data_IF_912282612519
#
_entry.id   IF_912282612519
#
_cell.length_a   1.000
_cell.length_b   1.000
_cell.length_c   1.000
_cell.angle_alpha   90.00
_cell.angle_beta   90.00
_cell.angle_gamma   90.00
#
_symmetry.space_group_name_H-M   'P 1'
#
loop_
_entity.id
_entity.type
_entity.pdbx_description
1 polymer ?
#
# COMPACT_ATOMS: atom_id res chain seq x y z
N UNK A 1 10.49 30.25 15.00
CA UNK A 1 10.84 30.26 14.15
C UNK A 1 11.40 28.35 13.39
N UNK A 2 11.98 27.84 14.13
CA UNK A 2 12.50 26.81 14.01
C UNK A 2 11.42 25.75 14.23
N UNK A 3 10.72 25.56 14.87
CA UNK A 3 9.48 24.58 15.19
C UNK A 3 8.56 24.27 14.03
N UNK A 4 8.52 25.63 12.90
CA UNK A 4 7.83 25.94 11.91
C UNK A 4 8.40 25.41 10.36
N UNK A 5 9.73 25.84 10.97
CA UNK A 5 10.85 25.01 9.72
C UNK A 5 10.49 23.42 9.63
N UNK A 6 11.13 22.73 10.86
CA UNK A 6 10.70 21.36 11.15
C UNK A 6 9.69 20.95 11.10
N UNK A 7 8.33 21.46 10.86
CA UNK A 7 7.18 20.73 10.66
C UNK A 7 6.87 20.71 9.33
N UNK A 8 7.51 21.87 8.17
CA UNK A 8 7.51 22.32 6.72
C UNK A 8 8.89 21.05 6.88
N UNK A 9 9.66 20.81 7.29
CA UNK A 9 10.74 19.91 6.55
C UNK A 9 9.88 18.02 6.87
N UNK A 10 9.45 18.08 7.73
CA UNK A 10 8.65 16.86 7.98
C UNK A 10 7.71 16.79 6.93
N UNK A 11 6.98 17.70 6.67
CA UNK A 11 5.46 17.49 5.61
C UNK A 11 6.49 17.21 4.53
N UNK A 12 7.45 17.86 4.00
CA UNK A 12 8.22 17.87 2.67
C UNK A 12 8.54 15.97 2.68
N UNK A 13 9.49 15.69 3.50
CA UNK A 13 9.97 14.44 3.72
C UNK A 13 8.52 13.00 3.59
N UNK A 14 7.21 13.67 4.15
CA UNK A 14 6.03 12.52 3.92
C UNK A 14 5.74 12.72 2.37
N UNK A 15 5.71 14.17 1.90
CA UNK A 15 4.84 14.45 0.52
C UNK A 15 5.88 13.68 -0.74
N UNK A 16 7.22 13.68 -0.44
CA UNK A 16 8.44 13.34 -1.24
C UNK A 16 8.24 11.83 -1.05
N UNK A 17 8.51 11.32 -0.18
CA UNK A 17 8.11 9.65 0.12
C UNK A 17 7.15 8.81 -0.27
N UNK A 18 6.05 9.32 -0.16
CA UNK A 18 4.79 8.69 -1.02
C UNK A 18 4.48 6.85 -0.34
N UNK A 19 5.31 6.49 0.67
CA UNK A 19 5.12 5.18 1.34
C UNK A 19 5.15 5.59 3.03
N UNK A 20 4.43 4.44 3.09
CA UNK A 20 5.16 4.32 5.05
C UNK A 20 6.74 4.33 5.57
N UNK A 21 6.91 5.30 6.42
CA UNK A 21 8.51 5.52 6.92
C UNK A 21 7.93 4.95 8.58
N UNK A 22 9.52 4.24 9.03
CA UNK A 22 9.87 4.33 10.23
C UNK A 22 10.43 5.65 11.06
N UNK A 23 10.33 5.37 11.91
CA UNK A 23 10.33 6.71 13.16
C UNK A 23 12.19 6.82 12.65
N UNK A 24 12.84 5.86 12.92
CA UNK A 24 14.28 6.18 12.53
C UNK A 24 14.62 6.46 10.74
N UNK A 25 14.20 6.24 10.14
CA UNK A 25 13.98 6.84 8.60
C UNK A 25 13.59 8.11 8.60
N UNK A 26 12.59 8.92 9.30
CA UNK A 26 12.17 10.17 9.95
C UNK A 26 13.36 11.27 10.57
N UNK A 27 13.94 10.48 11.36
CA UNK A 27 15.24 10.84 11.77
C UNK A 27 16.25 11.02 11.21
N UNK A 28 16.76 10.28 10.01
CA UNK A 28 17.98 10.04 9.75
C UNK A 28 17.51 11.46 8.34
N UNK A 29 15.96 11.19 8.17
CA UNK A 29 16.31 11.94 6.58
C UNK A 29 15.83 13.71 6.96
N UNK A 30 15.25 14.16 8.43
CA UNK A 30 14.98 15.24 8.77
C UNK A 30 16.49 16.19 9.97
N UNK A 31 17.34 15.32 10.38
CA UNK A 31 17.94 15.50 10.97
C UNK A 31 17.47 16.16 12.75
N UNK A 32 16.13 15.94 12.78
CA UNK A 32 15.07 16.40 13.65
C UNK A 32 15.35 15.62 15.17
N UNK A 33 15.44 16.45 16.46
CA UNK A 33 15.44 14.99 17.66
C UNK A 33 14.36 14.05 17.97
N UNK A 34 14.64 12.99 18.12
CA UNK A 34 13.26 11.94 18.37
C UNK A 34 12.35 12.43 19.30
N UNK A 35 12.57 13.18 20.39
CA UNK A 35 11.35 14.18 21.27
C UNK A 35 10.84 14.68 20.28
N UNK A 36 11.23 15.48 19.96
CA UNK A 36 10.85 16.65 18.75
C UNK A 36 9.72 16.39 17.91
N UNK A 37 10.27 14.93 16.90
CA UNK A 37 9.63 14.27 16.21
C UNK A 37 7.86 13.27 16.47
N UNK A 38 8.43 13.57 17.21
CA UNK A 38 6.34 12.71 18.03
C UNK A 38 5.52 13.76 18.44
N UNK A 39 6.17 15.46 18.60
CA UNK A 39 5.10 16.06 18.80
C UNK A 39 4.93 16.73 17.53
N UNK A 40 5.75 16.70 16.82
CA UNK A 40 5.73 17.31 15.48
C UNK A 40 5.06 16.44 14.31
N UNK A 41 4.80 14.84 14.72
CA UNK A 41 3.72 13.87 14.38
C UNK A 41 2.54 14.42 14.13
N UNK A 42 2.33 14.48 15.99
CA UNK A 42 0.93 15.08 16.25
C UNK A 42 0.46 16.38 15.91
N UNK A 43 0.91 16.85 15.91
CA UNK A 43 1.36 18.42 15.07
C UNK A 43 0.41 18.53 13.57
N UNK A 44 1.54 17.61 12.63
CA UNK A 44 1.24 17.42 11.43
C UNK A 44 -0.33 16.69 11.34
N UNK A 45 -0.61 15.65 12.53
CA UNK A 45 -1.81 15.33 12.27
C UNK A 45 -3.34 15.99 12.49
N UNK A 46 -3.08 16.85 13.47
CA UNK A 46 -3.70 17.66 13.95
C UNK A 46 -3.67 18.98 12.12
N UNK A 47 -2.89 19.04 12.35
CA UNK A 47 -3.51 20.23 10.53
C UNK A 47 -3.86 19.66 9.74
N UNK A 48 -3.63 18.43 9.38
CA UNK A 48 -4.13 17.56 8.03
C UNK A 48 -5.79 17.09 8.72
N UNK A 49 -6.13 17.17 9.97
CA UNK A 49 -7.55 16.25 10.56
C UNK A 49 -8.56 17.13 10.01
N UNK A 50 -8.45 18.34 9.94
CA UNK A 50 -9.27 19.25 9.85
C UNK A 50 -9.57 18.96 8.24
N UNK A 51 -11.32 19.43 8.34
CA UNK A 51 -12.26 19.10 7.54
C UNK A 51 -12.05 19.76 5.76
N UNK A 52 -11.23 20.76 5.86
CA UNK A 52 -10.54 21.82 4.51
C UNK A 52 -9.42 20.86 4.14
N UNK A 53 -9.10 19.98 4.33
CA UNK A 53 -7.65 19.59 3.99
C UNK A 53 -8.27 18.13 3.10
N UNK A 54 -7.86 17.48 1.64
CA UNK A 54 -7.48 16.42 0.92
C UNK A 54 -6.76 15.21 1.63
N UNK A 55 -5.73 15.74 2.13
CA UNK A 55 -5.08 14.61 2.55
C UNK A 55 -4.85 14.75 4.59
N UNK A 56 -4.03 13.47 4.83
CA UNK A 56 -3.84 13.37 5.98
C UNK A 56 -2.72 12.86 6.38
N UNK A 57 -2.53 12.54 7.63
CA UNK A 57 -1.25 11.35 8.08
C UNK A 57 -1.69 10.60 8.59
N UNK A 58 -1.42 8.81 8.34
CA UNK A 58 -1.88 7.84 8.37
C UNK A 58 -0.70 7.30 9.24
N UNK A 59 -1.37 6.48 10.53
CA UNK A 59 0.08 5.61 11.07
C UNK A 59 -0.75 4.34 11.11
N UNK A 60 0.28 3.23 10.78
CA UNK A 60 -0.39 2.16 10.72
C UNK A 60 1.07 1.28 11.21
N UNK A 61 0.83 0.61 12.07
CA UNK A 61 2.09 -0.41 13.39
C UNK A 61 3.39 0.48 13.30
N UNK A 62 3.11 1.49 13.87
CA UNK A 62 4.39 2.45 14.02
C UNK A 62 5.10 2.71 12.73
N UNK A 63 4.89 2.74 12.12
CA UNK A 63 5.05 3.70 10.23
C UNK A 63 3.74 4.68 10.13
N UNK A 64 4.41 5.74 9.35
CA UNK A 64 3.90 7.14 9.38
C UNK A 64 3.80 7.35 7.58
N UNK A 65 2.38 7.55 7.08
CA UNK A 65 2.78 8.09 5.76
C UNK A 65 1.81 9.29 5.33
N UNK A 66 1.96 10.17 4.51
CA UNK A 66 1.10 11.60 3.86
C UNK A 66 0.17 10.28 3.15
N UNK A 67 -1.39 10.23 3.20
CA UNK A 67 -2.14 9.80 1.99
C UNK A 67 -3.47 10.89 1.98
N UNK A 68 -4.03 10.29 1.06
CA UNK A 68 -5.33 11.14 0.42
C UNK A 68 -6.56 10.94 1.47
N UNK A 69 -7.39 11.35 2.00
CA UNK A 69 -8.32 11.13 3.22
C UNK A 69 -9.35 10.13 2.34
N UNK A 70 -9.92 9.09 2.86
CA UNK A 70 -10.56 8.16 2.42
C UNK A 70 -12.30 8.74 1.30
N UNK A 71 -12.07 9.75 1.66
CA UNK A 71 -14.16 10.37 1.09
C UNK A 71 -13.12 10.69 -0.67
N UNK A 72 -12.12 10.43 -0.96
CA UNK A 72 -11.43 10.91 -2.55
C UNK A 72 -10.92 9.88 -3.09
N UNK A 73 -11.35 8.55 -2.46
CA UNK A 73 -10.76 7.53 -2.90
C UNK A 73 -11.29 7.16 -4.43
N UNK A 74 -12.52 7.88 -4.73
CA UNK A 74 -13.10 7.37 -5.88
C UNK A 74 -12.18 7.74 -7.38
N UNK A 75 -11.79 9.46 -6.28
CA UNK A 75 -10.79 10.12 -7.75
C UNK A 75 -9.15 9.41 -7.66
N UNK A 76 -8.89 8.25 -6.93
CA UNK A 76 -7.43 7.96 -7.00
C UNK A 76 -8.03 6.25 -8.04
N UNK A 77 -9.12 5.75 -7.92
CA UNK A 77 -9.84 4.48 -8.16
C UNK A 77 -9.86 5.10 -10.07
N UNK A 78 -10.57 6.61 -10.39
CA UNK A 78 -10.48 6.62 -11.51
C UNK A 78 -9.50 6.81 -12.15
N UNK A 79 -8.08 7.71 -11.82
CA UNK A 79 -6.83 7.76 -12.19
C UNK A 79 -6.22 6.48 -12.48
N UNK A 80 -6.68 5.60 -11.18
CA UNK A 80 -6.51 4.32 -11.50
C UNK A 80 -6.40 3.45 -12.95
N UNK A 81 -7.53 3.28 -13.07
CA UNK A 81 -8.72 3.00 -14.13
C UNK A 81 -7.96 3.38 -15.24
N UNK A 82 -7.42 5.06 -15.75
CA UNK A 82 -7.43 5.56 -16.72
C UNK A 82 -5.42 4.88 -17.67
N UNK A 83 -5.00 3.79 -16.63
CA UNK A 83 -3.68 3.29 -16.26
C UNK A 83 -3.60 2.27 -16.03
N UNK A 84 -4.45 1.22 -16.53
CA UNK A 84 -4.96 -0.45 -15.55
C UNK A 84 -3.13 -0.97 -16.24
N UNK A 85 -2.70 -0.89 -14.96
CA UNK A 85 -0.89 -1.96 -14.84
C UNK A 85 -1.46 -3.06 -15.46
N UNK A 86 -2.40 -3.32 -14.83
CA UNK A 86 -2.63 -4.96 -15.38
C UNK A 86 -3.33 -4.99 -16.58
N UNK A 87 -3.70 -6.16 -17.13
CA UNK A 87 -4.77 -6.55 -17.93
C UNK A 87 -5.87 -7.12 -17.74
N UNK A 88 -6.91 -7.13 -18.00
CA UNK A 88 -8.06 -7.67 -17.58
C UNK A 88 -7.77 -9.10 -17.07
N UNK A 89 -7.20 -10.01 -18.03
CA UNK A 89 -6.31 -11.62 -17.49
C UNK A 89 -6.06 -11.17 -16.28
N UNK A 90 -4.76 -10.53 -15.96
CA UNK A 90 -3.94 -10.45 -14.75
C UNK A 90 -4.91 -9.86 -14.00
N UNK A 91 -5.82 -8.97 -14.31
CA UNK A 91 -6.33 -8.74 -12.93
C UNK A 91 -7.18 -9.79 -12.18
N UNK A 92 -7.76 -10.95 -12.95
CA UNK A 92 -8.47 -11.79 -12.74
C UNK A 92 -7.57 -13.05 -12.39
N UNK A 93 -6.64 -13.14 -12.51
CA UNK A 93 -5.79 -14.04 -11.95
C UNK A 93 -5.51 -13.20 -10.42
N UNK A 94 -5.11 -12.67 -10.69
CA UNK A 94 -4.79 -11.67 -8.97
C UNK A 94 -5.72 -11.57 -7.94
N UNK A 95 -6.83 -11.20 -8.72
CA UNK A 95 -8.54 -11.55 -7.87
C UNK A 95 -8.73 -12.83 -7.50
N UNK A 96 -8.06 -13.91 -8.08
CA UNK A 96 -8.52 -15.87 -7.81
C UNK A 96 -7.40 -15.60 -6.41
N UNK A 97 -5.97 -15.11 -6.20
CA UNK A 97 -5.15 -15.46 -5.41
C UNK A 97 -5.84 -14.96 -4.16
N UNK A 98 -6.07 -13.73 -4.24
CA UNK A 98 -6.94 -13.01 -3.29
C UNK A 98 -8.20 -13.43 -2.44
N UNK A 99 -8.85 -14.23 -3.16
CA UNK A 99 -9.67 -15.28 -2.80
C UNK A 99 -9.60 -16.43 -2.36
N UNK A 100 -8.31 -17.00 -3.07
CA UNK A 100 -8.72 -18.25 -2.69
C UNK A 100 -7.12 -18.23 -1.31
N UNK A 101 -6.78 -17.08 -1.09
CA UNK A 101 -5.18 -17.42 -0.43
C UNK A 101 -5.19 -17.86 0.78
N UNK A 102 -4.29 -19.27 1.33
CA UNK A 102 -3.26 -19.18 0.64
C UNK A 102 -3.65 -20.42 -0.49
N UNK A 103 -2.94 -20.11 -1.74
CA UNK A 103 -3.31 -20.85 -2.84
C UNK A 103 -2.17 -21.78 -3.11
N UNK A 104 -2.56 -22.92 -3.89
CA UNK A 104 -1.23 -23.67 -4.42
C UNK A 104 -1.06 -23.23 -5.85
N UNK A 105 0.10 -22.77 -6.19
CA UNK A 105 0.46 -22.63 -7.59
C UNK A 105 -0.59 -23.35 -8.61
N UNK A 106 0.03 -24.48 -8.44
CA UNK A 106 -0.52 -26.13 -9.32
C UNK A 106 -1.87 -25.85 -9.59
N UNK A 107 -2.95 -25.31 -8.67
CA UNK A 107 -4.22 -25.24 -8.73
C UNK A 107 -4.37 -23.81 -9.69
N UNK A 108 -4.05 -22.58 -9.07
CA UNK A 108 -4.15 -21.76 -9.98
C UNK A 108 -3.63 -21.84 -11.04
N UNK A 109 -2.60 -22.79 -11.56
CA UNK A 109 -1.88 -22.89 -13.36
C UNK A 109 -3.78 -24.39 -13.82
N UNK A 110 -4.02 -24.59 -12.84
CA UNK A 110 -4.82 -25.72 -13.23
C UNK A 110 -6.28 -24.32 -13.75
N UNK A 111 -6.51 -23.43 -13.17
CA UNK A 111 -7.66 -22.50 -13.32
C UNK A 111 -7.45 -21.65 -14.55
N UNK A 112 -6.77 -20.96 -14.70
CA UNK A 112 -6.31 -20.10 -15.64
C UNK A 112 -4.90 -20.57 -16.31
N UNK A 113 -4.80 -21.75 -16.94
CA UNK A 113 -3.33 -21.93 -17.57
C UNK A 113 -2.18 -21.26 -17.99
N UNK A 114 -1.33 -21.88 -18.75
CA UNK A 114 0.30 -21.16 -18.40
C UNK A 114 0.51 -20.08 -18.39
N UNK A 115 -0.10 -18.89 -18.42
CA UNK A 115 -0.33 -17.90 -18.80
C UNK A 115 -0.65 -17.20 -17.09
N UNK A 116 -0.94 -17.91 -16.15
CA UNK A 116 -0.87 -17.47 -14.48
C UNK A 116 0.36 -17.53 -14.49
N UNK A 117 1.82 -18.49 -14.80
CA UNK A 117 2.87 -18.63 -14.72
C UNK A 117 3.70 -17.19 -14.92
N UNK A 118 3.37 -16.58 -16.53
CA UNK A 118 3.76 -14.59 -16.14
C UNK A 118 2.70 -13.58 -15.13
N UNK A 119 1.72 -14.14 -14.91
CA UNK A 119 1.25 -13.65 -13.90
C UNK A 119 1.96 -13.63 -12.57
N UNK A 120 2.31 -14.80 -12.10
CA UNK A 120 2.88 -14.95 -10.98
C UNK A 120 4.52 -13.98 -10.97
N UNK A 121 4.67 -14.37 -11.79
CA UNK A 121 6.09 -14.06 -11.99
C UNK A 121 5.67 -12.28 -12.06
N UNK A 122 5.01 -12.00 -13.04
CA UNK A 122 4.82 -10.17 -12.49
C UNK A 122 4.62 -9.32 -11.02
N UNK A 123 3.45 -10.34 -10.09
CA UNK A 123 2.85 -9.84 -9.50
C UNK A 123 4.30 -10.50 -7.90
N UNK A 124 4.83 -11.09 -8.29
CA UNK A 124 6.09 -11.16 -7.23
C UNK A 124 7.05 -10.32 -7.62
N UNK A 125 7.70 -9.75 -8.68
CA UNK A 125 8.66 -8.99 -9.11
C UNK A 125 7.77 -7.63 -8.51
N UNK A 126 6.74 -7.33 -9.08
CA UNK A 126 6.29 -5.83 -8.12
C UNK A 126 5.71 -6.08 -6.32
N UNK A 127 6.34 -7.17 -5.82
CA UNK A 127 6.55 -7.74 -4.34
C UNK A 127 4.73 -7.77 -4.06
N UNK A 128 3.62 -8.04 -4.96
CA UNK A 128 2.45 -7.97 -4.91
C UNK A 128 1.77 -9.52 -3.97
N UNK A 129 2.51 -10.55 -4.14
CA UNK A 129 2.56 -11.82 -3.61
C UNK A 129 3.51 -12.43 -2.47
N UNK A 130 3.51 -13.36 -2.03
CA UNK A 130 4.10 -13.87 -1.49
C UNK A 130 4.39 -15.00 -1.73
N UNK A 131 5.19 -16.26 -2.01
CA UNK A 131 5.84 -17.44 -2.04
C UNK A 131 6.17 -18.13 -1.58
N UNK A 132 5.63 -19.27 -0.40
CA UNK A 132 6.17 -20.23 0.01
C UNK A 132 6.25 -21.62 -0.53
N UNK A 133 7.27 -22.22 -0.58
CA UNK A 133 7.57 -23.65 -1.11
C UNK A 133 7.35 -25.05 -0.36
N UNK A 134 6.39 -25.51 -0.66
CA UNK A 134 5.40 -26.62 -0.57
C UNK A 134 5.72 -27.51 -1.24
N UNK A 135 6.82 -28.86 -0.87
CA UNK A 135 6.68 -30.03 -1.80
C UNK A 135 7.57 -29.65 -2.85
N UNK A 136 6.60 -29.97 -4.28
CA UNK A 136 6.93 -29.82 -5.62
C UNK A 136 6.44 -28.26 -6.27
N UNK A 137 5.23 -27.92 -5.65
CA UNK A 137 5.11 -26.94 -5.59
C UNK A 137 4.92 -25.21 -4.86
N UNK A 138 4.72 -24.53 -5.03
CA UNK A 138 3.90 -22.94 -4.23
C UNK A 138 3.20 -23.06 -4.13
N UNK A 139 3.23 -21.95 -2.46
CA UNK A 139 1.40 -21.68 -2.02
C UNK A 139 2.01 -20.16 -2.14
N UNK A 140 0.86 -19.38 -2.58
CA UNK A 140 0.62 -18.48 -2.98
C UNK A 140 -0.15 -17.62 -2.32
N UNK A 141 0.13 -16.34 -1.75
CA UNK A 141 -0.78 -15.67 -0.86
C UNK A 141 -0.61 -13.81 -0.83
N UNK A 142 -1.53 -13.03 -0.73
CA UNK A 142 -1.17 -11.30 -0.72
C UNK A 142 0.23 -11.26 0.12
N UNK A 143 0.77 -9.93 -0.57
CA UNK A 143 2.13 -9.25 0.34
C UNK A 143 1.02 -8.49 1.33
N UNK A 144 2.03 -7.70 2.04
CA UNK A 144 1.42 -6.39 2.88
C UNK A 144 1.38 -5.72 1.74
N UNK A 145 2.44 -5.06 1.03
CA UNK A 145 2.72 -4.33 0.29
C UNK A 145 1.28 -4.36 -0.92
N UNK A 146 0.29 -5.37 -1.27
CA UNK A 146 -0.60 -5.14 -2.00
C UNK A 146 -1.64 -4.74 -1.42
N UNK A 147 -2.27 -4.78 0.07
CA UNK A 147 -3.09 -4.16 0.66
C UNK A 147 -2.65 -2.37 0.40
N UNK A 148 -1.01 -2.09 0.44
CA UNK A 148 -0.95 -0.67 0.33
C UNK A 148 -0.79 -0.06 -1.26
N UNK A 149 -0.75 -1.25 -1.91
CA UNK A 149 -0.73 -0.71 -3.29
C UNK A 149 -2.81 -0.26 -4.03
N UNK A 150 -3.21 -1.36 -3.53
CA UNK A 150 -4.45 -1.33 -3.64
C UNK A 150 -5.61 -0.35 -2.59
N UNK A 151 -4.82 0.13 -1.64
CA UNK A 151 -5.49 0.63 -0.65
C UNK A 151 -6.69 0.25 0.02
N UNK A 152 -6.19 -1.13 0.54
CA UNK A 152 -7.57 -1.12 1.40
C UNK A 152 -7.27 -2.55 2.08
N UNK A 153 -7.96 -2.56 3.35
CA UNK A 153 -7.28 -3.32 4.58
C UNK A 153 -7.00 -4.57 4.96
N UNK A 154 -6.21 -5.18 5.26
CA UNK A 154 -5.51 -6.55 5.41
C UNK A 154 -7.11 -7.40 5.72
N UNK A 155 -7.21 -8.45 4.47
CA UNK A 155 -8.21 -9.47 4.84
C UNK A 155 -9.71 -9.08 3.83
N UNK A 156 -9.74 -7.71 3.65
CA UNK A 156 -10.49 -7.22 2.53
C UNK A 156 -10.65 -8.05 1.34
N UNK A 157 -11.37 -8.20 0.59
CA UNK A 157 -11.69 -8.26 -0.76
C UNK A 157 -11.82 -7.33 -1.99
N UNK A 158 -10.36 -6.85 -2.42
CA UNK A 158 -10.72 -5.22 -3.20
C UNK A 158 -11.54 -5.55 -4.30
N UNK A 159 -11.65 -7.04 -4.84
CA UNK A 159 -12.45 -6.93 -6.03
C UNK A 159 -14.06 -7.50 -5.57
N UNK A 160 -14.31 -7.22 -4.21
CA UNK A 160 -15.97 -7.62 -4.19
C UNK A 160 -16.46 -5.89 -4.74
N UNK A 161 -17.39 -6.13 -5.87
CA UNK A 161 -17.75 -5.28 -6.48
C UNK A 161 -19.40 -4.62 -5.38
N UNK A 162 -19.06 -3.93 -4.93
CA UNK A 162 -19.92 -2.69 -4.52
C UNK A 162 -21.15 -3.19 -5.21
N UNK A 163 -22.30 -4.00 -4.65
CA UNK A 163 -23.39 -3.90 -5.14
C UNK A 163 -24.55 -2.57 -4.98
#
# INVERSE_FOLDING_TARGET
MEEKEDLNKLEAIFFISGRFLTIQEIISLSDISPIMIKELLEKLKEKYSKENSAIEIVEKNKLWKMDVKKKYFDIINKFAAGKSEFSKSEQQTLAIIAYKQPIKQSVLIKIRSNKAYDHIKKFRDLGLIKRKKIGHTYELSLSDDFYDYFNVQEGSNPFELKK
#
